data_IF_742701699623
#
_entry.id   IF_742701699623
#
_cell.length_a   1.000
_cell.length_b   1.000
_cell.length_c   1.000
_cell.angle_alpha   90.00
_cell.angle_beta   90.00
_cell.angle_gamma   90.00
#
_symmetry.space_group_name_H-M   'P 1'
#
loop_
_entity.id
_entity.type
_entity.pdbx_description
1 polymer ?
#
# COMPACT_ATOMS: atom_id res chain seq x y z
N UNK A 1 5.97 -21.15 -27.96
CA UNK A 1 4.89 -21.98 -27.81
C UNK A 1 4.45 -22.08 -29.45
N UNK A 2 4.43 -23.50 -29.79
CA UNK A 2 3.99 -23.94 -31.27
C UNK A 2 2.72 -23.61 -31.85
N UNK A 3 2.36 -24.00 -32.74
CA UNK A 3 0.85 -24.39 -33.40
C UNK A 3 0.44 -25.33 -32.48
N UNK A 4 -0.47 -25.67 -31.54
CA UNK A 4 -1.15 -26.50 -30.90
C UNK A 4 -2.52 -26.15 -30.32
N UNK A 5 -3.03 -27.12 -30.04
CA UNK A 5 -5.14 -27.43 -29.84
C UNK A 5 -4.68 -27.12 -28.30
N UNK A 6 -5.71 -25.99 -27.49
CA UNK A 6 -5.69 -25.64 -26.30
C UNK A 6 -7.11 -26.54 -26.20
N UNK A 7 -7.69 -26.68 -24.81
CA UNK A 7 -9.08 -26.64 -24.37
C UNK A 7 -9.48 -25.35 -23.75
N UNK A 8 -10.47 -24.89 -24.16
CA UNK A 8 -11.24 -23.23 -23.96
C UNK A 8 -11.20 -23.39 -22.32
N UNK A 9 -11.30 -24.82 -21.83
CA UNK A 9 -11.28 -24.59 -20.31
C UNK A 9 -9.92 -23.87 -19.74
N UNK A 10 -8.92 -24.58 -20.31
CA UNK A 10 -7.59 -23.92 -19.94
C UNK A 10 -7.20 -22.30 -20.06
N UNK A 11 -7.85 -21.52 -21.08
CA UNK A 11 -7.51 -20.38 -21.74
C UNK A 11 -8.42 -19.30 -21.05
N UNK A 12 -7.89 -17.96 -20.63
CA UNK A 12 -8.36 -17.05 -20.33
C UNK A 12 -8.26 -16.15 -21.31
N UNK A 13 -9.10 -15.31 -22.17
CA UNK A 13 -9.01 -14.44 -23.14
C UNK A 13 -8.48 -13.31 -22.15
N UNK A 14 -7.39 -12.82 -23.33
CA UNK A 14 -6.96 -11.24 -22.30
C UNK A 14 -7.61 -10.19 -23.45
N UNK A 15 -7.40 -8.86 -22.88
CA UNK A 15 -8.05 -7.76 -23.30
C UNK A 15 -7.03 -7.40 -24.39
N UNK A 16 -6.62 -7.67 -25.08
CA UNK A 16 -5.45 -7.39 -26.51
C UNK A 16 -5.99 -8.66 -27.43
N UNK A 17 -6.48 -7.62 -28.32
CA UNK A 17 -6.79 -8.27 -29.73
C UNK A 17 -5.75 -7.90 -30.70
N UNK A 18 -5.36 -8.74 -31.57
CA UNK A 18 -4.36 -8.59 -32.83
C UNK A 18 -5.36 -8.86 -33.68
N UNK A 19 -5.35 -7.79 -35.21
CA UNK A 19 -6.04 -8.46 -36.14
C UNK A 19 -5.64 -9.28 -36.67
N UNK A 20 -5.90 -10.32 -37.37
CA UNK A 20 -5.59 -11.50 -37.97
C UNK A 20 -6.78 -12.21 -38.95
N UNK A 21 -6.19 -12.67 -39.94
CA UNK A 21 -7.63 -13.47 -40.46
C UNK A 21 -7.55 -14.94 -39.76
N UNK A 22 -8.43 -15.77 -40.14
CA UNK A 22 -8.53 -16.78 -39.45
C UNK A 22 -7.64 -18.03 -40.32
N UNK A 23 -6.89 -18.85 -39.46
CA UNK A 23 -5.94 -19.93 -39.52
C UNK A 23 -4.75 -19.31 -40.48
N UNK A 24 -3.86 -18.03 -40.47
CA UNK A 24 -3.00 -17.40 -41.11
C UNK A 24 -1.45 -18.50 -40.37
N UNK A 25 -0.64 -17.83 -41.55
CA UNK A 25 0.98 -18.59 -41.52
C UNK A 25 1.47 -18.42 -40.27
N UNK A 26 2.37 -18.89 -39.90
CA UNK A 26 2.85 -18.57 -38.97
C UNK A 26 3.88 -17.35 -38.72
N UNK A 27 4.59 -16.95 -40.23
CA UNK A 27 4.94 -15.44 -40.26
C UNK A 27 4.08 -14.58 -40.28
N UNK A 28 2.81 -14.88 -41.03
CA UNK A 28 2.01 -13.08 -41.08
C UNK A 28 2.14 -13.08 -39.43
N UNK A 29 1.49 -14.40 -38.37
CA UNK A 29 1.61 -13.96 -37.47
C UNK A 29 2.24 -13.25 -36.26
N UNK A 30 3.32 -13.91 -37.07
CA UNK A 30 4.39 -13.17 -35.97
C UNK A 30 4.65 -11.74 -36.38
N UNK A 31 4.53 -11.74 -37.48
CA UNK A 31 4.61 -10.00 -37.98
C UNK A 31 3.72 -9.01 -37.57
N UNK A 32 2.21 -9.79 -37.60
CA UNK A 32 1.28 -9.01 -36.86
C UNK A 32 1.08 -8.20 -35.20
N UNK A 33 1.77 -9.57 -34.63
CA UNK A 33 1.75 -10.00 -33.14
C UNK A 33 2.77 -8.17 -32.89
N UNK A 34 3.99 -8.89 -33.41
CA UNK A 34 5.38 -7.58 -33.48
C UNK A 34 5.07 -6.18 -33.55
N UNK A 35 3.91 -6.13 -34.75
CA UNK A 35 3.31 -4.91 -34.90
C UNK A 35 2.37 -4.16 -34.61
N UNK A 36 1.55 -5.23 -33.53
CA UNK A 36 0.87 -4.71 -32.68
C UNK A 36 1.33 -4.74 -31.39
N UNK A 37 2.28 -4.52 -31.07
CA UNK A 37 3.07 -4.60 -29.86
C UNK A 37 2.15 -5.48 -28.92
N UNK A 38 1.35 -6.39 -28.68
CA UNK A 38 0.17 -6.62 -27.78
C UNK A 38 1.08 -7.24 -26.79
N UNK A 39 2.16 -7.65 -26.38
CA UNK A 39 3.11 -8.82 -26.12
C UNK A 39 3.53 -8.13 -25.25
N UNK A 40 4.27 -6.40 -25.18
CA UNK A 40 4.66 -6.03 -24.91
C UNK A 40 3.71 -4.96 -23.86
N UNK A 41 2.54 -4.62 -24.28
CA UNK A 41 1.41 -4.41 -23.93
C UNK A 41 1.46 -5.07 -22.65
N UNK A 42 1.15 -6.22 -22.93
CA UNK A 42 0.74 -7.46 -21.70
C UNK A 42 1.76 -7.13 -20.68
N UNK A 43 2.78 -7.47 -21.05
CA UNK A 43 4.31 -7.63 -20.08
C UNK A 43 4.55 -6.60 -18.79
N UNK A 44 3.52 -4.86 -19.41
CA UNK A 44 3.59 -4.13 -18.92
C UNK A 44 2.29 -4.17 -17.89
N UNK A 45 1.58 -4.93 -17.86
CA UNK A 45 0.39 -5.00 -17.14
C UNK A 45 0.69 -5.51 -15.49
N UNK A 46 -0.19 -4.77 -14.53
CA UNK A 46 -0.05 -5.40 -13.33
C UNK A 46 0.06 -7.40 -12.97
N UNK A 47 -1.03 -7.78 -13.89
CA UNK A 47 -1.25 -9.11 -14.05
C UNK A 47 -0.10 -10.22 -14.53
N UNK A 48 0.60 -9.72 -15.61
CA UNK A 48 2.18 -10.53 -15.79
C UNK A 48 3.10 -10.44 -15.17
N UNK A 49 3.36 -8.82 -14.90
CA UNK A 49 4.38 -9.05 -13.47
C UNK A 49 4.12 -10.06 -12.04
N UNK A 50 2.88 -9.84 -11.77
CA UNK A 50 2.63 -10.98 -10.74
C UNK A 50 2.69 -12.52 -11.03
N UNK A 51 2.68 -12.47 -12.49
CA UNK A 51 3.16 -14.20 -12.79
C UNK A 51 4.36 -14.56 -12.94
N UNK A 52 5.00 -14.04 -14.21
CA UNK A 52 6.62 -13.64 -13.64
C UNK A 52 6.91 -13.93 -11.80
N UNK A 53 6.58 -12.64 -11.09
CA UNK A 53 7.09 -12.82 -9.67
C UNK A 53 6.39 -14.40 -9.22
N UNK A 54 5.35 -14.93 -9.75
CA UNK A 54 5.35 -15.84 -9.10
C UNK A 54 6.15 -17.19 -9.41
N UNK A 55 6.65 -17.08 -10.50
CA UNK A 55 7.86 -17.63 -10.69
C UNK A 55 8.57 -17.55 -10.27
N UNK A 56 9.42 -16.48 -9.78
CA UNK A 56 10.49 -15.82 -9.20
C UNK A 56 10.84 -16.50 -7.74
N UNK A 57 10.02 -16.21 -7.18
CA UNK A 57 9.53 -16.71 -5.85
C UNK A 57 9.23 -18.31 -5.70
N UNK A 58 8.91 -19.05 -7.14
CA UNK A 58 9.33 -20.41 -6.37
C UNK A 58 10.01 -20.72 -6.39
N UNK A 59 11.42 -20.57 -7.38
CA UNK A 59 12.77 -20.78 -7.58
C UNK A 59 13.89 -19.85 -6.75
N UNK A 60 13.18 -19.08 -5.94
CA UNK A 60 13.96 -18.78 -4.99
C UNK A 60 14.94 -19.35 -4.10
N UNK A 61 16.19 -19.07 -3.75
CA UNK A 61 17.35 -19.02 -2.36
C UNK A 61 16.60 -18.50 -0.99
N UNK A 62 16.91 -19.44 0.18
CA UNK A 62 16.55 -19.05 0.99
C UNK A 62 17.29 -17.24 1.80
N UNK A 63 18.55 -17.07 0.79
CA UNK A 63 18.77 -15.38 1.18
C UNK A 63 18.22 -14.55 0.05
N UNK A 64 17.94 -14.94 -0.44
CA UNK A 64 16.26 -13.49 -1.51
C UNK A 64 15.34 -13.84 -0.66
N UNK A 65 14.62 -14.86 0.12
CA UNK A 65 13.66 -14.93 1.16
C UNK A 65 13.72 -14.12 2.09
N UNK A 66 14.93 -14.20 3.21
CA UNK A 66 15.75 -13.01 3.76
C UNK A 66 15.51 -11.81 3.63
N UNK A 67 16.16 -11.41 2.27
CA UNK A 67 15.93 -9.98 1.59
C UNK A 67 14.72 -9.83 1.35
N UNK A 68 13.77 -10.53 0.72
CA UNK A 68 12.43 -10.05 1.02
C UNK A 68 11.78 -9.58 2.12
N UNK A 69 11.90 -10.69 3.10
CA UNK A 69 11.37 -10.87 3.82
C UNK A 69 11.81 -9.43 5.33
N UNK A 70 13.19 -8.44 4.91
CA UNK A 70 13.87 -7.33 5.43
C UNK A 70 13.14 -6.10 4.93
N UNK A 71 12.97 -6.19 3.60
CA UNK A 71 12.56 -5.18 2.72
C UNK A 71 11.21 -5.06 3.41
N UNK A 72 9.93 -5.73 3.13
CA UNK A 72 8.48 -6.09 4.00
C UNK A 72 8.76 -5.47 5.61
N UNK A 73 9.49 -5.61 6.21
CA UNK A 73 9.80 -5.13 7.14
C UNK A 73 10.34 -3.16 7.59
N UNK A 74 10.99 -3.48 6.36
CA UNK A 74 11.40 -2.14 6.60
C UNK A 74 10.24 -0.89 5.45
N UNK A 75 9.98 -1.55 5.04
CA UNK A 75 8.44 -0.70 4.33
C UNK A 75 7.09 -0.76 5.35
N UNK A 76 7.29 -1.77 6.48
CA UNK A 76 6.15 -1.50 7.25
C UNK A 76 6.64 -0.18 8.21
N UNK A 77 7.83 -0.81 8.76
CA UNK A 77 8.16 0.60 9.75
C UNK A 77 7.97 1.78 9.27
N UNK A 78 8.53 2.14 7.91
CA UNK A 78 8.74 3.14 7.57
C UNK A 78 7.22 4.03 7.46
N UNK A 79 6.41 3.17 6.91
CA UNK A 79 4.91 3.43 6.31
C UNK A 79 3.85 3.75 7.94
N UNK A 80 4.43 3.07 8.86
CA UNK A 80 3.98 3.34 10.31
C UNK A 80 4.24 5.19 10.68
N UNK A 81 5.32 4.99 10.32
CA UNK A 81 5.67 6.57 10.97
C UNK A 81 5.43 7.47 10.05
N UNK A 82 5.35 7.20 8.67
CA UNK A 82 4.30 8.16 7.76
C UNK A 82 3.26 8.63 8.57
N UNK A 83 2.38 7.14 8.56
CA UNK A 83 1.32 6.94 8.94
C UNK A 83 1.01 7.60 10.06
N UNK A 84 2.14 7.91 11.59
CA UNK A 84 1.68 8.71 12.58
C UNK A 84 1.95 10.09 12.32
N UNK A 85 2.81 10.39 11.78
CA UNK A 85 2.88 11.94 10.92
C UNK A 85 1.35 12.46 10.50
N UNK A 86 1.02 11.91 9.52
CA UNK A 86 -0.23 11.97 9.07
C UNK A 86 -1.50 11.87 10.42
N UNK A 87 -1.55 10.99 11.32
CA UNK A 87 -2.74 11.09 11.96
C UNK A 87 -2.85 12.26 13.48
N UNK A 88 -1.42 12.72 13.52
CA UNK A 88 -1.27 13.99 14.03
C UNK A 88 -1.51 15.24 13.26
N UNK A 89 -1.92 15.15 11.79
CA UNK A 89 -2.38 16.22 11.50
C UNK A 89 -4.24 15.83 11.39
N UNK A 90 -4.74 14.22 11.05
CA UNK A 90 -5.91 14.26 10.92
C UNK A 90 -5.99 12.91 11.78
N UNK A 91 -6.57 13.21 12.44
CA UNK A 91 -6.40 11.87 13.58
C UNK A 91 -7.48 11.15 13.15
N UNK A 92 -7.00 9.68 12.87
CA UNK A 92 -7.99 8.51 12.29
C UNK A 92 -7.73 7.48 13.14
N UNK A 93 -6.33 7.29 13.83
CA UNK A 93 -6.09 6.18 14.81
C UNK A 93 -7.35 6.24 16.02
N UNK A 94 -7.18 5.40 16.39
CA UNK A 94 -8.14 5.15 18.02
C UNK A 94 -8.06 5.89 19.39
N UNK A 95 -6.70 5.97 19.27
CA UNK A 95 -5.64 6.57 20.51
C UNK A 95 -5.57 8.00 20.09
N UNK A 96 -5.07 9.12 19.17
CA UNK A 96 -5.35 9.84 18.24
C UNK A 96 -6.95 10.52 18.55
N UNK A 97 -8.02 9.96 18.27
CA UNK A 97 -9.47 10.61 18.52
C UNK A 97 -10.02 10.33 19.87
N UNK A 98 -9.46 9.35 20.56
CA UNK A 98 -9.91 9.29 22.06
C UNK A 98 -9.32 10.55 22.54
N UNK A 99 -7.82 10.76 22.57
CA UNK A 99 -7.32 11.73 23.24
C UNK A 99 -7.63 12.96 22.62
N UNK A 100 -8.38 13.30 21.17
CA UNK A 100 -8.84 14.80 21.18
C UNK A 100 -10.43 14.55 21.51
N UNK A 101 -11.25 13.60 21.96
CA UNK A 101 -12.29 13.45 23.12
C UNK A 101 -12.35 14.15 23.86
N UNK A 102 -11.41 13.25 24.67
CA UNK A 102 -10.79 13.72 26.08
C UNK A 102 -10.16 15.19 26.25
N UNK A 103 -9.54 15.56 25.47
CA UNK A 103 -8.96 16.92 25.30
C UNK A 103 -10.04 17.96 25.29
N UNK A 104 -11.18 18.22 24.39
CA UNK A 104 -12.26 18.44 24.04
C UNK A 104 -13.21 18.84 25.26
N UNK A 105 -13.42 17.60 26.37
CA UNK A 105 -13.79 17.27 27.22
C UNK A 105 -13.43 18.46 28.67
N UNK A 106 -11.79 18.32 28.91
CA UNK A 106 -11.07 18.66 29.63
C UNK A 106 -11.00 20.37 29.11
N UNK A 107 -10.91 20.60 28.21
CA UNK A 107 -11.08 21.72 27.93
C UNK A 107 -12.55 22.87 27.95
N UNK A 108 -13.28 22.18 28.26
CA UNK A 108 -14.99 22.66 28.66
C UNK A 108 -14.65 23.00 29.83
N UNK A 109 -13.93 21.40 30.81
CA UNK A 109 -13.64 22.11 32.11
C UNK A 109 -13.02 22.79 32.74
N UNK A 110 -11.64 23.28 32.18
CA UNK A 110 -10.94 23.43 32.36
C UNK A 110 -11.48 25.56 31.81
N UNK A 111 -12.21 25.88 31.35
CA UNK A 111 -12.47 27.14 30.96
C UNK A 111 -13.43 27.90 32.10
N UNK A 112 -13.92 26.85 32.88
CA UNK A 112 -14.32 27.57 33.99
C UNK A 112 -13.93 27.84 35.00
N UNK A 113 -14.48 29.18 35.54
CA UNK A 113 -13.69 29.83 36.66
C UNK A 113 -13.44 29.40 37.45
N UNK A 114 -14.07 28.73 38.22
CA UNK A 114 -13.65 27.57 39.56
C UNK A 114 -12.32 26.70 39.25
N UNK A 115 -11.85 26.20 37.69
CA UNK A 115 -10.95 25.74 37.73
C UNK A 115 -9.81 26.54 37.05
N UNK A 116 -10.15 27.90 36.72
CA UNK A 116 -9.24 28.48 37.03
C UNK A 116 -8.38 29.08 38.15
N UNK A 117 -9.21 29.37 38.92
CA UNK A 117 -9.21 29.56 40.67
C UNK A 117 -7.94 28.37 40.73
N UNK A 118 -8.63 27.58 40.80
CA UNK A 118 -8.17 26.13 40.80
C UNK A 118 -6.67 26.18 40.55
N UNK A 119 -6.67 26.06 39.34
CA UNK A 119 -4.88 26.37 38.79
C UNK A 119 -4.02 27.58 38.70
N UNK A 120 -4.29 28.83 39.75
CA UNK A 120 -3.92 29.47 39.91
C UNK A 120 -3.36 29.65 41.73
N UNK A 121 -4.43 28.71 41.88
CA UNK A 121 -4.25 28.64 43.87
C UNK A 121 -2.91 27.70 43.79
N UNK A 122 -3.12 26.39 42.72
CA UNK A 122 -1.67 26.01 42.50
C UNK A 122 -0.35 26.12 41.94
N UNK A 123 -0.38 26.98 41.29
CA UNK A 123 0.76 27.47 40.71
C UNK A 123 1.38 28.32 41.80
N UNK A 124 0.34 29.35 42.58
CA UNK A 124 1.13 30.13 43.62
C UNK A 124 1.48 29.51 44.47
N UNK A 125 0.98 28.33 44.78
CA UNK A 125 1.28 27.54 46.04
C UNK A 125 2.77 26.53 45.52
N UNK A 126 3.12 26.55 43.85
CA UNK A 126 4.21 25.60 43.96
C UNK A 126 5.11 26.67 43.79
N UNK A 127 4.91 28.06 43.53
CA UNK A 127 6.28 28.65 43.35
C UNK A 127 6.76 29.41 45.05
N UNK A 128 5.52 29.80 46.00
CA UNK A 128 5.89 29.55 47.16
C UNK A 128 6.81 28.61 47.77
N UNK A 129 7.04 26.96 47.53
CA UNK A 129 7.84 26.12 47.63
C UNK A 129 8.96 26.03 46.92
N UNK A 130 9.06 27.09 46.09
CA UNK A 130 10.54 26.93 45.58
C UNK A 130 11.33 27.71 45.91
N UNK A 131 10.70 28.66 46.67
CA UNK A 131 11.63 29.88 47.37
C UNK A 131 11.76 29.52 48.35
#
# INVERSE_FOLDING_TARGET
MWRHVQSIRNVEPLKFRVTIPRNPRTKALKEAIDTSKALDKYGATRTAKRIVAKQALAASSDFERYQLRVARRSRAHWTRKIFDENDVKTPVSWHKVALKRIQKKAKKLDSTDAAKKRITKAKNAAKKTKK
#
